data_IF_399501944421
#
_entry.id   IF_399501944421
#
_cell.length_a   1.000
_cell.length_b   1.000
_cell.length_c   1.000
_cell.angle_alpha   90.00
_cell.angle_beta   90.00
_cell.angle_gamma   90.00
#
_symmetry.space_group_name_H-M   'P 1'
#
loop_
_entity.id
_entity.type
_entity.pdbx_description
1 polymer ?
#
# COMPACT_ATOMS: atom_id res chain seq x y z
N UNK A 1 27.12 4.74 0.14
CA UNK A 1 25.93 6.19 0.05
C UNK A 1 25.13 5.92 -0.59
N UNK A 2 24.64 4.66 -1.39
CA UNK A 2 24.09 4.13 -1.75
C UNK A 2 22.08 3.34 -0.71
N UNK A 3 22.86 2.49 0.21
CA UNK A 3 21.91 2.80 1.41
C UNK A 3 20.80 3.63 1.77
N UNK A 4 21.40 5.05 2.01
CA UNK A 4 20.82 6.51 2.50
C UNK A 4 19.38 6.44 1.43
N UNK A 5 20.16 6.02 -0.31
CA UNK A 5 19.24 6.93 -1.58
C UNK A 5 17.86 5.46 -1.04
N UNK A 6 18.20 4.38 -0.85
CA UNK A 6 17.32 3.40 -0.70
C UNK A 6 16.29 3.56 0.43
N UNK A 7 16.76 3.96 1.88
CA UNK A 7 16.48 4.41 2.98
C UNK A 7 15.04 5.59 2.37
N UNK A 8 15.50 6.44 1.57
CA UNK A 8 14.89 7.84 1.34
C UNK A 8 13.72 7.85 0.22
N UNK A 9 14.15 6.22 -0.82
CA UNK A 9 12.74 6.26 -1.53
C UNK A 9 12.12 5.20 -0.88
N UNK A 10 12.52 4.08 0.01
CA UNK A 10 10.93 3.49 0.79
C UNK A 10 10.56 4.70 1.35
N UNK A 11 10.77 5.51 2.25
CA UNK A 11 10.45 6.34 3.18
C UNK A 11 9.45 7.24 2.16
N UNK A 12 9.88 7.51 1.14
CA UNK A 12 9.14 8.42 -0.30
C UNK A 12 8.11 7.57 -0.26
N UNK A 13 8.08 6.31 -0.18
CA UNK A 13 7.53 6.03 -0.77
C UNK A 13 6.01 5.21 -0.06
N UNK A 14 6.41 5.08 1.25
CA UNK A 14 5.62 5.19 2.34
C UNK A 14 4.83 6.47 2.35
N UNK A 15 5.16 7.47 2.38
CA UNK A 15 4.45 9.00 2.80
C UNK A 15 3.59 9.11 1.65
N UNK A 16 3.70 8.67 0.10
CA UNK A 16 2.81 8.66 -1.23
C UNK A 16 2.09 7.75 -1.08
N UNK A 17 1.85 6.52 -0.58
CA UNK A 17 1.14 5.40 -0.12
C UNK A 17 0.58 5.90 0.92
N UNK A 18 0.70 6.77 2.11
CA UNK A 18 -0.63 6.83 2.97
C UNK A 18 -1.10 8.23 1.83
N UNK A 19 -0.84 9.15 1.51
CA UNK A 19 -1.29 10.43 0.82
C UNK A 19 -2.67 9.40 -0.03
N UNK A 20 -1.73 9.08 -0.78
CA UNK A 20 -2.73 8.01 -1.99
C UNK A 20 -3.86 7.23 -1.24
N UNK A 21 -3.98 6.61 0.09
CA UNK A 21 -4.82 5.76 0.73
C UNK A 21 -5.72 7.00 0.98
N UNK A 22 -5.75 8.15 1.45
CA UNK A 22 -6.59 9.34 1.66
C UNK A 22 -6.93 9.43 0.87
N UNK A 23 -6.18 10.06 0.09
CA UNK A 23 -6.97 10.32 -0.85
C UNK A 23 -7.67 9.60 -1.96
N UNK A 24 -7.29 8.28 -1.92
CA UNK A 24 -8.44 7.16 -2.56
C UNK A 24 -9.50 7.20 -1.55
N UNK A 25 -9.02 6.96 -0.53
CA UNK A 25 -10.82 6.78 0.83
C UNK A 25 -11.57 7.96 0.43
N UNK A 26 -11.11 9.66 0.27
CA UNK A 26 -11.59 10.53 0.71
C UNK A 26 -12.04 11.10 -0.87
N UNK A 27 -11.14 10.35 -2.26
CA UNK A 27 -12.02 10.42 -3.45
C UNK A 27 -12.76 9.61 -4.05
N UNK A 28 -13.36 8.67 -2.96
CA UNK A 28 -13.83 6.99 -3.19
C UNK A 28 -12.79 6.75 -4.68
N UNK A 29 -12.05 6.92 -4.99
CA UNK A 29 -10.88 6.97 -6.43
C UNK A 29 -10.71 4.90 -6.11
N UNK A 30 -10.85 4.04 -6.48
CA UNK A 30 -10.41 2.96 -6.57
C UNK A 30 -8.90 2.43 -6.71
N UNK A 31 -9.02 3.37 -7.92
CA UNK A 31 -7.40 3.57 -8.78
C UNK A 31 -6.70 4.55 -7.66
N UNK A 32 -6.63 5.30 -6.96
CA UNK A 32 -5.48 5.64 -5.78
C UNK A 32 -5.35 4.87 -4.86
N UNK A 33 -6.39 4.13 -4.25
CA UNK A 33 -6.81 3.07 -3.39
C UNK A 33 -5.31 2.26 -4.24
N UNK A 34 -6.01 1.63 -5.18
CA UNK A 34 -4.84 -0.04 -6.05
C UNK A 34 -3.72 0.45 -6.08
N UNK A 35 -3.33 2.19 -6.53
CA UNK A 35 -1.96 2.42 -6.33
C UNK A 35 -0.95 2.90 -4.68
N UNK A 36 -2.04 3.16 -3.62
CA UNK A 36 -1.71 3.36 -2.36
C UNK A 36 -0.87 2.12 -2.08
N UNK A 37 -1.87 1.02 -2.43
CA UNK A 37 -1.59 -0.44 -1.95
C UNK A 37 -0.64 -0.96 -2.43
N UNK A 38 0.18 -1.05 -3.73
CA UNK A 38 0.92 -1.25 -4.39
C UNK A 38 1.92 -0.41 -4.16
N UNK A 39 2.32 0.86 -3.52
CA UNK A 39 3.22 1.27 -3.14
C UNK A 39 3.46 1.25 -1.61
N UNK A 40 2.52 0.76 -0.56
CA UNK A 40 2.94 -0.27 0.49
C UNK A 40 3.73 -1.86 0.31
N UNK A 41 3.51 -2.05 -1.10
CA UNK A 41 4.70 -3.26 -1.18
C UNK A 41 5.62 -3.42 -0.69
N UNK A 42 6.40 -2.57 -1.58
CA UNK A 42 8.15 -2.80 -1.41
C UNK A 42 8.50 -2.40 -0.13
N UNK A 43 7.66 -1.70 1.10
CA UNK A 43 8.22 -1.46 2.70
C UNK A 43 7.96 -2.36 3.50
N UNK A 44 6.31 -2.93 3.04
CA UNK A 44 5.93 -3.87 4.24
C UNK A 44 6.54 -5.01 3.47
N UNK A 45 7.31 -5.66 2.52
CA UNK A 45 7.68 -7.05 2.29
C UNK A 45 9.22 -7.00 2.59
N UNK A 46 9.69 -5.26 2.67
CA UNK A 46 11.24 -5.05 3.23
C UNK A 46 11.16 -5.98 4.43
N UNK A 47 9.96 -5.27 5.51
CA UNK A 47 9.91 -5.57 6.68
C UNK A 47 9.67 -7.34 6.67
N UNK A 48 8.56 -8.00 6.34
CA UNK A 48 8.00 -9.24 6.45
C UNK A 48 9.20 -10.63 6.09
N UNK A 49 10.04 -9.75 5.17
CA UNK A 49 11.10 -10.61 4.60
C UNK A 49 12.93 -10.02 5.70
N UNK A 50 12.77 -9.15 6.43
CA UNK A 50 13.76 -9.00 6.98
C UNK A 50 14.07 -9.71 8.22
N UNK A 51 12.93 -10.60 8.81
CA UNK A 51 13.15 -10.96 9.89
C UNK A 51 12.07 -12.07 10.01
N UNK A 52 12.80 -13.03 10.75
CA UNK A 52 11.78 -13.75 10.83
C UNK A 52 10.53 -14.61 12.35
N UNK A 53 10.12 -13.66 12.66
CA UNK A 53 9.18 -13.16 13.61
C UNK A 53 8.00 -13.53 12.35
N UNK A 54 7.10 -13.63 13.22
CA UNK A 54 5.24 -14.08 12.52
C UNK A 54 5.12 -13.12 12.40
N UNK A 55 5.41 -12.36 13.38
CA UNK A 55 4.61 -10.59 13.63
C UNK A 55 4.61 -9.49 12.70
N UNK A 56 6.38 -9.66 11.83
CA UNK A 56 6.26 -9.03 11.07
C UNK A 56 6.48 -9.34 9.68
N UNK A 57 5.34 -11.11 9.42
CA UNK A 57 4.88 -11.34 8.26
C UNK A 57 3.38 -10.57 7.85
N UNK A 58 2.63 -10.29 9.36
CA UNK A 58 1.70 -9.29 9.05
C UNK A 58 1.63 -8.00 8.75
N UNK A 59 2.62 -7.44 8.32
CA UNK A 59 2.77 -6.08 7.61
C UNK A 59 2.43 -6.37 6.27
N UNK A 60 2.29 -7.58 5.33
CA UNK A 60 1.53 -7.61 4.09
C UNK A 60 0.13 -8.12 4.52
N UNK A 61 -0.62 -7.77 5.42
CA UNK A 61 -1.77 -7.59 5.30
C UNK A 61 -2.27 -5.92 5.27
N UNK A 62 -1.38 -4.89 5.49
CA UNK A 62 -1.75 -3.45 4.67
C UNK A 62 -1.84 -3.68 3.51
N UNK A 63 -0.96 -4.14 2.99
CA UNK A 63 -0.79 -3.61 1.64
C UNK A 63 -2.36 -4.36 0.55
N UNK A 64 -2.14 -5.50 1.16
CA UNK A 64 -3.43 -6.73 0.94
C UNK A 64 -4.76 -5.82 1.30
N UNK A 65 -5.02 -5.89 2.36
CA UNK A 65 -6.32 -5.26 2.59
C UNK A 65 -6.47 -4.28 2.20
N UNK A 66 -5.56 -2.88 1.50
CA UNK A 66 -5.50 -1.74 0.53
C UNK A 66 -5.73 -2.07 -0.55
N UNK A 67 -5.52 -3.23 -1.37
CA UNK A 67 -5.63 -3.53 -2.50
C UNK A 67 -6.65 -4.32 -2.42
N UNK A 68 -7.17 -4.68 -1.61
CA UNK A 68 -8.49 -5.85 -1.27
C UNK A 68 -9.91 -4.73 -0.86
N UNK A 69 -9.71 -3.63 -0.50
CA UNK A 69 -10.61 -2.48 -0.31
C UNK A 69 -10.83 -1.74 -1.73
N UNK A 70 -9.64 -1.50 -2.84
CA UNK A 70 -9.70 -0.88 -4.19
C UNK A 70 -10.44 -2.03 -4.91
N UNK A 71 -10.30 -3.14 -4.61
CA UNK A 71 -11.09 -4.40 -5.70
C UNK A 71 -12.74 -4.24 -5.32
N UNK A 72 -12.73 -4.15 -3.76
CA UNK A 72 -14.46 -4.08 -3.91
C UNK A 72 -14.98 -2.84 -4.19
N UNK A 73 -14.83 -1.45 -4.51
CA UNK A 73 -14.70 -0.11 -4.57
C UNK A 73 -15.05 -0.40 -5.69
N UNK A 74 -14.16 -0.87 -6.94
CA UNK A 74 -13.98 -1.00 -8.10
C UNK A 74 -15.40 -1.47 -8.45
N UNK A 75 -15.74 -2.91 -7.89
CA UNK A 75 -16.88 -3.56 -8.22
C UNK A 75 -18.02 -2.80 -7.65
N UNK A 76 -17.75 -2.09 -6.91
CA UNK A 76 -19.12 -1.47 -6.26
C UNK A 76 -19.67 -0.18 -7.34
N UNK A 77 -18.18 0.01 -8.36
CA UNK A 77 -18.89 1.35 -8.91
C UNK A 77 -18.99 0.91 -10.24
N UNK A 78 -18.64 -0.82 -10.69
CA UNK A 78 -19.34 -1.26 -11.56
C UNK A 78 -20.88 -1.38 -11.77
N UNK A 79 -21.40 -2.08 -11.04
CA UNK A 79 -22.77 -2.24 -10.14
C UNK A 79 -23.40 -1.18 -10.45
N UNK A 80 -22.90 -0.01 -10.81
CA UNK A 80 -24.00 1.29 -10.50
C UNK A 80 -24.13 1.71 -11.64
N UNK A 81 -23.42 1.17 -12.80
CA UNK A 81 -23.10 1.72 -14.21
C UNK A 81 -24.65 0.49 -14.86
#
# INVERSE_FOLDING_TARGET
MDFLLVGFLLWGLLIAAVILLILGLWKNSWKALLWSGIAFLPPMLLIALGHDGFIFKLALLIPAAVIAGAVYMKKRMMYFM
#
